data_IF_852884491240
#
_entry.id   IF_852884491240
#
_cell.length_a   1.000
_cell.length_b   1.000
_cell.length_c   1.000
_cell.angle_alpha   90.00
_cell.angle_beta   90.00
_cell.angle_gamma   90.00
#
_symmetry.space_group_name_H-M   'P 1'
#
loop_
_entity.id
_entity.type
_entity.pdbx_description
1 polymer ?
#
# COMPACT_ATOMS: atom_id res chain seq x y z
N UNK A 1 22.57 4.38 35.39
CA UNK A 1 22.27 4.25 33.48
C UNK A 1 20.98 4.57 33.40
N UNK A 2 20.64 6.39 33.01
CA UNK A 2 19.54 6.79 32.61
C UNK A 2 18.54 5.62 31.81
N UNK A 3 17.92 4.84 31.85
CA UNK A 3 16.87 3.89 30.99
C UNK A 3 15.82 5.61 29.85
N UNK A 4 16.84 5.83 28.25
CA UNK A 4 16.02 6.39 27.63
C UNK A 4 14.95 5.76 27.33
N UNK A 5 13.85 6.64 27.31
CA UNK A 5 12.49 5.78 27.14
C UNK A 5 12.79 6.01 25.55
N UNK A 6 12.64 4.39 25.45
CA UNK A 6 12.66 4.78 23.70
C UNK A 6 11.34 5.26 22.96
N UNK A 7 11.55 5.89 21.90
CA UNK A 7 10.49 6.32 21.30
C UNK A 7 9.35 5.74 20.42
N UNK A 8 8.42 5.11 20.84
CA UNK A 8 6.75 4.89 21.18
C UNK A 8 6.85 4.88 18.84
N UNK A 9 6.92 3.32 18.33
CA UNK A 9 6.85 3.47 17.12
C UNK A 9 5.54 2.88 16.57
N UNK A 10 4.59 3.36 15.40
CA UNK A 10 4.20 2.46 14.60
C UNK A 10 3.98 2.43 13.20
N UNK A 11 4.65 0.76 12.87
CA UNK A 11 4.39 0.27 11.29
C UNK A 11 3.31 0.15 10.56
N UNK A 12 3.26 0.94 9.58
CA UNK A 12 2.20 1.19 8.48
C UNK A 12 2.23 0.44 7.13
N UNK A 13 1.69 -0.74 7.01
CA UNK A 13 2.45 -1.16 5.87
C UNK A 13 1.70 -0.79 4.50
N UNK A 14 2.52 -1.12 3.76
CA UNK A 14 1.65 -0.72 2.10
C UNK A 14 0.77 -1.53 1.63
N UNK A 15 0.66 -1.75 0.20
CA UNK A 15 -0.36 -2.67 -0.66
C UNK A 15 0.14 -4.57 -0.26
N UNK A 16 -0.74 -5.29 -0.19
CA UNK A 16 -0.37 -6.55 -0.03
C UNK A 16 0.50 -6.39 1.37
N UNK A 17 0.79 -5.93 2.33
CA UNK A 17 1.24 -5.53 3.52
C UNK A 17 1.51 -5.94 4.72
N UNK A 18 -0.39 -6.73 5.20
CA UNK A 18 -0.30 -7.37 6.03
C UNK A 18 -1.20 -8.36 6.22
N UNK A 19 -1.56 -9.56 6.33
CA UNK A 19 -1.93 -10.37 6.45
C UNK A 19 -3.68 -10.26 6.41
N UNK A 20 -4.14 -10.97 5.95
CA UNK A 20 -5.82 -10.83 5.49
C UNK A 20 -6.45 -12.46 5.45
N UNK A 21 -7.68 -12.20 7.05
CA UNK A 21 -8.26 -13.77 6.87
C UNK A 21 -9.37 -13.93 6.29
N UNK A 22 -10.05 -15.06 6.17
CA UNK A 22 -11.58 -15.07 5.26
C UNK A 22 -12.12 -16.39 6.60
N UNK A 23 -13.36 -15.93 6.61
CA UNK A 23 -14.46 -17.27 7.05
C UNK A 23 -15.64 -17.24 5.75
N UNK A 24 -15.86 -18.60 5.60
CA UNK A 24 -17.31 -18.60 4.50
C UNK A 24 -17.97 -19.19 4.98
N UNK A 25 -19.56 -18.83 4.60
CA UNK A 25 -20.47 -19.76 4.52
C UNK A 25 -21.27 -18.87 3.21
N UNK A 26 -20.92 -19.27 2.12
CA UNK A 26 -21.17 -19.17 0.50
C UNK A 26 -22.17 -19.68 0.12
N UNK A 27 -23.46 -18.89 -0.58
CA UNK A 27 -24.87 -19.41 -1.11
C UNK A 27 -23.85 -20.75 -2.45
N UNK A 28 -22.82 -20.30 -3.19
CA UNK A 28 -22.04 -20.87 -3.82
C UNK A 28 -20.62 -21.03 -4.32
N UNK A 29 -20.06 -21.79 -5.06
CA UNK A 29 -18.88 -21.60 -5.23
C UNK A 29 -18.50 -21.44 -6.64
N UNK A 30 -17.15 -21.25 -7.13
CA UNK A 30 -16.86 -20.97 -8.71
C UNK A 30 -16.59 -22.55 -9.23
N UNK A 31 -15.91 -23.31 -8.47
CA UNK A 31 -14.88 -24.21 -8.80
C UNK A 31 -15.43 -25.59 -7.21
N UNK A 32 -15.68 -26.90 -8.20
CA UNK A 32 -16.07 -27.99 -6.87
C UNK A 32 -14.56 -28.12 -5.49
N UNK A 33 -13.39 -27.56 -6.04
CA UNK A 33 -12.37 -27.82 -5.15
C UNK A 33 -12.80 -26.61 -3.83
N UNK A 34 -13.12 -25.43 -3.82
CA UNK A 34 -13.39 -23.98 -3.09
C UNK A 34 -14.30 -24.67 -1.89
N UNK A 35 -13.95 -24.49 -0.95
CA UNK A 35 -14.38 -24.25 0.22
C UNK A 35 -15.62 -23.37 0.18
N UNK A 36 -16.80 -23.90 0.21
CA UNK A 36 -17.85 -23.23 0.37
C UNK A 36 -18.49 -22.82 2.28
N UNK A 37 -17.83 -23.51 2.74
CA UNK A 37 -17.89 -23.05 4.48
C UNK A 37 -16.97 -23.63 5.37
N UNK A 38 -16.52 -23.03 5.81
CA UNK A 38 -15.50 -22.87 6.88
C UNK A 38 -16.08 -22.61 8.78
N UNK A 39 -15.45 -22.90 9.34
CA UNK A 39 -15.53 -23.42 10.60
C UNK A 39 -15.16 -22.53 11.35
N UNK A 40 -13.97 -21.55 10.98
CA UNK A 40 -12.98 -20.72 11.78
C UNK A 40 -12.41 -19.85 10.64
N UNK A 41 -11.89 -18.75 10.57
CA UNK A 41 -11.20 -17.97 10.23
C UNK A 41 -9.68 -18.65 9.83
N UNK A 42 -10.04 -18.47 8.31
CA UNK A 42 -8.27 -19.03 8.04
C UNK A 42 -7.52 -17.99 7.34
N UNK A 43 -5.95 -18.23 6.97
CA UNK A 43 -5.45 -17.29 6.30
C UNK A 43 -5.46 -16.84 4.73
N UNK A 44 -6.10 -15.92 4.09
CA UNK A 44 -6.27 -15.60 2.42
C UNK A 44 -5.43 -15.17 1.86
N UNK A 45 -4.41 -13.90 2.88
CA UNK A 45 -3.24 -13.33 2.14
C UNK A 45 -1.95 -13.45 3.66
N UNK A 46 -0.83 -13.57 3.29
CA UNK A 46 -0.20 -14.79 1.85
C UNK A 46 -1.18 -15.86 2.15
N UNK A 47 -1.31 -16.74 1.56
CA UNK A 47 -1.49 -18.48 1.37
C UNK A 47 -0.86 -18.64 0.02
N UNK A 48 0.06 -19.28 0.11
CA UNK A 48 0.90 -19.42 -1.11
C UNK A 48 -0.03 -21.27 -2.05
N UNK A 49 -0.79 -21.72 -0.94
CA UNK A 49 -1.63 -22.80 -1.82
C UNK A 49 -2.39 -22.36 -2.13
N UNK A 50 -2.78 -21.28 -1.67
CA UNK A 50 -4.36 -20.91 -2.72
C UNK A 50 -3.94 -20.13 -4.16
N UNK A 51 -2.63 -20.44 -4.27
CA UNK A 51 -2.16 -19.27 -5.53
C UNK A 51 -1.39 -20.36 -6.62
N UNK A 52 -1.91 -21.66 -6.49
CA UNK A 52 -1.40 -22.55 -7.79
C UNK A 52 -2.51 -22.23 -8.24
N UNK A 53 -2.39 -22.63 -9.49
CA UNK A 53 -3.24 -22.82 -10.79
C UNK A 53 -5.01 -23.31 -10.54
N UNK A 54 -5.10 -24.38 -9.37
CA UNK A 54 -6.38 -24.54 -9.30
C UNK A 54 -7.01 -24.03 -8.17
N UNK A 55 -6.78 -23.51 -7.36
CA UNK A 55 -6.63 -23.01 -6.35
C UNK A 55 -7.05 -21.19 -6.11
N UNK A 56 -6.20 -21.24 -7.52
CA UNK A 56 -6.02 -19.65 -8.00
C UNK A 56 -7.90 -18.64 -7.94
N UNK A 57 -8.63 -19.43 -8.56
CA UNK A 57 -10.03 -19.54 -8.77
C UNK A 57 -11.15 -18.77 -7.52
N UNK A 58 -10.80 -19.81 -6.44
CA UNK A 58 -11.45 -19.68 -5.35
C UNK A 58 -10.90 -18.67 -4.30
N UNK A 59 -9.30 -18.50 -4.46
CA UNK A 59 -8.66 -17.39 -4.12
C UNK A 59 -9.07 -16.02 -4.72
N UNK A 60 -9.67 -15.75 -5.88
CA UNK A 60 -9.71 -14.39 -6.50
C UNK A 60 -11.16 -14.45 -6.21
N UNK A 61 -12.27 -15.51 -6.18
CA UNK A 61 -13.48 -15.16 -6.03
C UNK A 61 -13.55 -14.73 -4.42
N UNK A 62 -12.53 -15.36 -3.67
CA UNK A 62 -12.87 -15.05 -1.76
C UNK A 62 -12.56 -13.75 -1.51
N UNK A 63 -11.24 -12.90 -2.50
CA UNK A 63 -10.48 -11.88 -2.18
C UNK A 63 -11.16 -10.70 -3.08
N UNK A 64 -11.75 -11.13 -3.97
CA UNK A 64 -12.42 -9.33 -4.80
C UNK A 64 -13.30 -8.85 -3.57
N UNK A 65 -13.66 -7.74 -4.33
CA UNK A 65 -14.93 -6.74 -3.73
C UNK A 65 -15.78 -6.55 -4.61
N UNK A 66 -16.88 -5.64 -4.06
CA UNK A 66 -18.08 -5.81 -5.34
C UNK A 66 -18.26 -4.44 -4.99
N UNK A 67 -18.09 -3.38 -5.52
CA UNK A 67 -18.14 -2.05 -5.50
C UNK A 67 -19.91 -1.88 -5.46
N UNK A 68 -20.43 -1.08 -5.19
CA UNK A 68 -22.00 -0.51 -4.64
C UNK A 68 -21.96 1.54 -5.64
N UNK A 69 -22.11 1.23 -7.26
CA UNK A 69 -22.02 2.70 -7.66
C UNK A 69 -23.46 3.44 -6.74
N UNK A 70 -24.17 3.24 -6.31
CA UNK A 70 -24.90 3.80 -5.35
C UNK A 70 -24.68 4.16 -3.76
N UNK A 71 -23.75 3.36 -3.42
CA UNK A 71 -23.50 3.94 -2.17
C UNK A 71 -21.63 4.34 -1.95
N UNK A 72 -21.23 4.13 -3.15
CA UNK A 72 -19.86 5.05 -3.75
C UNK A 72 -19.01 4.12 -2.33
N UNK A 73 -19.31 2.37 -1.79
CA UNK A 73 -18.54 1.59 -1.30
C UNK A 73 -18.48 0.25 -1.67
N UNK A 74 -17.02 -0.65 -1.01
CA UNK A 74 -17.02 -2.07 -1.42
C UNK A 74 -17.61 -3.06 -0.42
N UNK A 75 -17.67 -4.02 -0.42
CA UNK A 75 -18.14 -5.35 0.10
C UNK A 75 -17.90 -6.35 -0.33
N UNK A 76 -17.07 -7.03 0.51
CA UNK A 76 -16.72 -9.08 0.16
C UNK A 76 -18.32 -9.71 -0.85
N UNK A 77 -17.84 -10.43 -1.32
CA UNK A 77 -18.82 -11.43 -2.20
C UNK A 77 -19.79 -11.93 -0.86
N UNK A 78 -21.19 -11.86 -1.26
CA UNK A 78 -22.01 -12.84 -0.09
C UNK A 78 -21.66 -14.24 0.52
N UNK A 79 -21.92 -14.03 1.57
CA UNK A 79 -21.21 -14.96 2.76
C UNK A 79 -19.61 -15.56 2.70
N UNK A 80 -18.53 -14.35 2.25
CA UNK A 80 -17.01 -13.64 2.55
C UNK A 80 -16.84 -13.04 3.87
N UNK A 81 -16.53 -13.31 5.04
CA UNK A 81 -16.38 -12.45 6.02
C UNK A 81 -14.55 -12.43 6.08
N UNK A 82 -14.43 -11.42 5.72
CA UNK A 82 -12.76 -10.78 5.95
C UNK A 82 -12.45 -9.96 7.06
N UNK A 83 -11.35 -10.29 7.91
CA UNK A 83 -10.74 -9.55 8.81
C UNK A 83 -9.32 -9.19 8.68
N UNK A 84 -8.69 -8.26 8.92
CA UNK A 84 -7.06 -7.81 9.61
C UNK A 84 -6.96 -8.27 10.85
N UNK A 85 -5.93 -8.96 10.65
CA UNK A 85 -5.69 -9.88 11.89
C UNK A 85 -4.36 -8.99 12.59
N UNK A 86 -4.27 -8.79 13.45
CA UNK A 86 -3.17 -8.32 14.66
C UNK A 86 -3.01 -6.75 14.87
N UNK A 87 -3.86 -5.94 14.78
CA UNK A 87 -4.10 -4.27 14.87
C UNK A 87 -3.33 -3.70 16.11
N UNK A 88 -2.52 -3.33 16.65
CA UNK A 88 -1.62 -3.19 17.76
C UNK A 88 -0.60 -3.95 17.85
N UNK A 89 0.06 -5.09 17.03
CA UNK A 89 0.44 -6.11 16.90
C UNK A 89 1.56 -6.23 15.94
N UNK A 90 2.89 -6.50 16.13
CA UNK A 90 3.84 -6.72 14.71
C UNK A 90 3.66 -7.85 14.34
N UNK A 91 3.15 -8.82 14.33
CA UNK A 91 3.49 -10.05 13.56
C UNK A 91 2.53 -10.52 12.19
N UNK A 92 1.56 -9.43 12.13
CA UNK A 92 1.01 -9.86 10.65
C UNK A 92 1.40 -8.56 9.33
N UNK A 93 2.30 -7.54 10.04
CA UNK A 93 3.28 -7.14 9.38
C UNK A 93 4.64 -7.31 8.92
N UNK A 94 4.84 -7.88 10.06
CA UNK A 94 6.23 -8.64 9.92
C UNK A 94 6.35 -9.83 9.15
N UNK A 95 5.27 -10.64 9.10
CA UNK A 95 5.01 -11.56 8.08
C UNK A 95 4.21 -11.91 7.14
N UNK A 96 3.70 -11.95 6.19
CA UNK A 96 2.53 -11.88 5.23
C UNK A 96 2.01 -13.57 5.39
N UNK A 97 2.81 -14.37 5.43
CA UNK A 97 2.48 -15.60 5.72
C UNK A 97 2.45 -16.27 7.25
N UNK A 98 1.48 -16.58 7.99
CA UNK A 98 2.08 -17.34 9.31
C UNK A 98 3.17 -18.15 9.58
N UNK A 99 3.25 -18.77 8.41
CA UNK A 99 4.49 -19.83 8.77
C UNK A 99 5.83 -19.34 9.05
N UNK A 100 6.28 -17.52 8.73
CA UNK A 100 7.04 -17.14 8.54
C UNK A 100 8.39 -17.09 8.07
N UNK A 101 7.56 -17.98 6.54
CA UNK A 101 8.79 -18.15 5.99
C UNK A 101 9.79 -17.12 5.01
N UNK A 102 10.54 -17.26 4.57
CA UNK A 102 11.34 -15.64 4.37
C UNK A 102 10.53 -15.27 2.65
N UNK A 103 9.82 -16.25 2.34
CA UNK A 103 9.25 -15.13 0.95
C UNK A 103 7.98 -14.66 1.58
N UNK A 104 7.52 -14.43 2.52
CA UNK A 104 6.58 -13.72 3.28
C UNK A 104 7.17 -12.64 4.72
N UNK A 105 8.30 -12.33 4.48
CA UNK A 105 9.00 -11.57 5.36
C UNK A 105 8.98 -10.05 4.66
N UNK A 106 8.22 -9.19 5.95
CA UNK A 106 8.24 -7.75 5.10
C UNK A 106 9.03 -6.78 6.16
N UNK A 107 8.05 -6.65 7.38
CA UNK A 107 8.73 -5.03 8.52
C UNK A 107 9.62 -5.78 9.18
N UNK A 108 9.63 -7.38 9.28
CA UNK A 108 10.56 -8.44 10.36
C UNK A 108 11.54 -7.46 10.79
N UNK A 109 12.62 -7.25 9.62
CA UNK A 109 14.03 -6.54 9.88
C UNK A 109 14.09 -5.00 10.72
N UNK A 110 13.16 -4.17 10.29
CA UNK A 110 13.19 -3.30 10.91
C UNK A 110 12.77 -3.44 12.14
N UNK A 111 11.17 -4.32 12.54
CA UNK A 111 11.36 -4.65 13.86
C UNK A 111 12.09 -5.29 14.70
N UNK A 112 13.04 -6.54 14.17
CA UNK A 112 14.13 -7.26 14.67
C UNK A 112 15.22 -6.07 15.08
N UNK A 113 15.49 -5.75 14.35
CA UNK A 113 16.94 -4.44 14.57
C UNK A 113 16.40 -3.36 15.84
N UNK A 114 15.01 -2.68 15.57
CA UNK A 114 14.52 -2.23 17.03
C UNK A 114 14.39 -3.18 18.19
N UNK A 115 14.44 -4.23 18.27
CA UNK A 115 14.64 -4.95 19.16
C UNK A 115 15.75 -5.24 19.53
N UNK A 116 16.94 -5.31 18.54
CA UNK A 116 18.22 -5.22 18.98
C UNK A 116 18.64 -3.90 19.87
N UNK A 117 17.82 -2.96 19.54
CA UNK A 117 17.91 -1.81 20.23
C UNK A 117 17.17 -1.46 21.33
N UNK A 118 16.83 -2.01 22.05
CA UNK A 118 16.08 -2.64 22.99
C UNK A 118 14.80 -2.81 23.27
N UNK A 119 13.71 -2.19 21.41
CA UNK A 119 12.65 -2.13 21.89
C UNK A 119 11.93 -3.00 22.05
N UNK A 120 10.05 -3.48 22.65
CA UNK A 120 9.86 -4.45 23.16
C UNK A 120 8.12 -4.22 21.87
N UNK A 121 7.98 -5.63 21.00
CA UNK A 121 7.24 -6.16 19.91
C UNK A 121 6.10 -6.09 21.16
N UNK A 122 4.80 -5.66 20.20
CA UNK A 122 3.62 -5.48 20.75
C UNK A 122 3.70 -4.32 21.60
N UNK A 123 4.53 -3.33 22.25
CA UNK A 123 4.67 -2.59 23.41
C UNK A 123 5.07 -1.42 22.81
N UNK A 124 6.62 -1.20 22.86
CA UNK A 124 7.22 0.00 21.87
C UNK A 124 7.23 -0.05 20.94
N UNK A 125 7.29 -0.76 19.86
CA UNK A 125 6.75 -0.80 18.39
C UNK A 125 5.49 -1.43 18.18
N UNK A 126 4.62 -1.43 17.25
CA UNK A 126 3.55 -1.83 16.91
C UNK A 126 3.16 -1.58 15.55
N UNK A 127 2.00 -3.12 15.12
CA UNK A 127 1.91 -2.94 13.65
C UNK A 127 0.17 -2.31 13.54
N UNK A 128 0.55 -1.48 12.27
CA UNK A 128 -1.15 -0.92 12.41
C UNK A 128 -1.81 -1.65 10.61
N UNK A 129 -1.62 -3.08 10.79
CA UNK A 129 -2.55 -3.30 9.20
C UNK A 129 -3.78 -2.78 9.28
N UNK A 130 -4.61 -2.91 7.76
CA UNK A 130 -5.33 -2.57 7.52
C UNK A 130 -5.85 -3.29 6.09
N UNK A 131 -7.11 -3.06 6.34
CA UNK A 131 -7.73 -3.72 4.37
C UNK A 131 -7.04 -3.19 3.38
N UNK A 132 -6.00 -3.91 2.89
CA UNK A 132 -5.53 -3.04 1.69
C UNK A 132 -6.14 -2.85 0.07
N UNK A 133 -7.05 -3.62 -0.07
CA UNK A 133 -7.75 -3.62 -0.60
C UNK A 133 -8.48 -2.36 -0.87
N UNK A 134 -9.12 -1.46 0.11
CA UNK A 134 -9.45 -0.29 0.12
C UNK A 134 -8.87 0.75 0.03
N UNK A 135 -9.27 1.70 -0.07
CA UNK A 135 -8.72 2.91 -0.09
C UNK A 135 -9.07 3.64 1.51
N UNK A 136 -8.77 5.15 2.05
CA UNK A 136 -9.14 5.39 2.93
C UNK A 136 -9.90 5.76 3.64
N UNK A 137 -11.06 6.48 2.60
CA UNK A 137 -13.14 6.72 2.78
C UNK A 137 -13.50 5.44 3.45
N UNK A 138 -13.04 3.72 2.40
CA UNK A 138 -13.81 2.79 2.95
C UNK A 138 -12.84 2.07 4.14
N UNK A 139 -12.01 2.87 5.36
CA UNK A 139 -11.17 2.17 6.41
C UNK A 139 -11.10 2.94 7.66
N UNK A 140 -12.67 3.83 7.55
CA UNK A 140 -13.13 4.81 8.93
C UNK A 140 -12.67 3.89 10.12
N UNK A 141 -12.84 2.81 10.44
CA UNK A 141 -12.79 2.41 11.59
C UNK A 141 -11.19 2.16 11.61
N UNK A 142 -10.46 1.86 11.00
CA UNK A 142 -9.19 2.08 11.08
C UNK A 142 -8.33 2.88 11.89
N UNK A 143 -9.25 4.66 10.97
CA UNK A 143 -8.22 5.80 11.51
C UNK A 143 -8.40 5.90 12.87
N UNK A 144 -9.67 5.82 13.31
CA UNK A 144 -10.08 5.71 14.93
C UNK A 144 -9.55 4.74 15.70
N UNK A 145 -9.21 3.72 15.57
CA UNK A 145 -7.81 2.70 16.19
C UNK A 145 -6.57 3.06 15.75
N UNK A 146 -5.94 3.74 14.92
CA UNK A 146 -4.82 4.30 14.67
C UNK A 146 -4.73 5.46 15.51
N UNK A 147 -5.53 6.68 15.42
CA UNK A 147 -5.30 7.96 16.62
C UNK A 147 -5.43 7.07 17.74
N UNK A 148 -6.41 6.26 18.42
CA UNK A 148 -6.44 5.68 19.84
C UNK A 148 -4.97 4.87 19.91
N UNK A 149 -4.71 3.84 19.56
CA UNK A 149 -2.74 3.86 19.27
C UNK A 149 -2.30 4.42 19.64
N UNK A 150 -1.98 5.37 18.66
CA UNK A 150 -1.31 6.35 19.17
C UNK A 150 -1.35 7.33 20.13
N UNK A 151 -1.98 7.71 20.82
CA UNK A 151 -2.47 8.23 21.86
C UNK A 151 -2.32 7.44 23.65
N UNK A 152 -2.30 6.04 23.16
CA UNK A 152 -1.99 5.48 24.16
C UNK A 152 -0.59 5.07 24.03
N UNK A 153 0.11 4.83 22.85
CA UNK A 153 1.71 4.80 22.89
C UNK A 153 2.32 5.87 23.38
N UNK A 154 1.82 6.89 23.10
CA UNK A 154 2.62 8.36 23.34
C UNK A 154 2.25 8.34 24.77
N UNK A 155 0.75 8.26 25.43
CA UNK A 155 0.94 8.39 26.79
C UNK A 155 1.98 7.15 27.76
N UNK A 156 1.93 6.18 27.27
CA UNK A 156 2.94 5.17 27.78
C UNK A 156 4.54 5.73 27.93
N UNK A 157 4.77 5.99 26.69
CA UNK A 157 5.97 6.29 26.39
C UNK A 157 6.21 7.81 26.99
N UNK A 158 5.81 8.46 27.47
CA UNK A 158 5.79 9.82 28.15
C UNK A 158 6.44 10.93 27.17
N UNK A 159 5.89 10.81 25.79
CA UNK A 159 6.29 11.17 24.32
C UNK A 159 5.96 11.16 23.30
N UNK A 160 5.95 11.83 22.11
CA UNK A 160 5.38 11.87 20.99
C UNK A 160 5.79 10.58 20.08
N UNK A 161 5.57 9.67 19.68
CA UNK A 161 5.56 8.62 18.15
C UNK A 161 6.25 9.06 17.00
N UNK A 162 7.10 7.75 16.40
CA UNK A 162 7.15 7.64 15.21
C UNK A 162 6.34 6.78 14.50
N UNK A 163 5.98 7.57 13.00
CA UNK A 163 4.86 6.52 12.51
C UNK A 163 6.30 5.95 11.34
N UNK A 164 6.44 4.83 11.07
CA UNK A 164 7.24 4.32 9.97
C UNK A 164 6.34 3.69 8.65
N UNK A 165 6.21 4.29 7.74
CA UNK A 165 5.19 3.94 6.85
C UNK A 165 6.08 3.02 5.37
N UNK A 166 5.49 2.04 4.76
CA UNK A 166 6.31 1.77 3.68
C UNK A 166 5.02 1.76 2.32
N UNK A 167 5.63 1.75 1.17
CA UNK A 167 4.38 2.26 0.07
C UNK A 167 3.34 2.59 0.14
N UNK A 168 2.02 2.28 -0.09
CA UNK A 168 0.59 2.70 0.34
C UNK A 168 0.51 3.29 1.39
N UNK A 169 1.05 2.66 2.71
CA UNK A 169 1.17 2.75 3.77
C UNK A 169 1.10 4.71 3.86
N UNK A 170 2.02 5.01 3.26
CA UNK A 170 2.46 6.28 3.49
C UNK A 170 1.28 7.22 2.74
N UNK A 171 0.36 6.95 1.63
CA UNK A 171 -0.65 7.75 1.49
C UNK A 171 -2.13 7.62 2.64
N UNK A 172 -1.85 6.29 3.00
CA UNK A 172 -2.40 6.56 3.95
C UNK A 172 -1.80 7.28 5.37
N UNK A 173 -0.85 7.16 5.82
CA UNK A 173 -0.80 7.99 6.79
C UNK A 173 -1.15 9.62 6.44
N UNK A 174 -0.55 9.95 5.30
CA UNK A 174 -0.65 11.29 4.87
C UNK A 174 -2.30 11.78 5.17
N UNK A 175 -3.06 10.98 4.38
CA UNK A 175 -4.72 10.93 4.67
C UNK A 175 -5.09 11.24 6.38
N UNK A 176 -4.69 10.06 6.86
CA UNK A 176 -4.90 10.14 8.53
C UNK A 176 -3.89 11.76 8.89
N UNK A 177 -2.92 11.85 8.82
CA UNK A 177 -2.14 13.17 9.47
C UNK A 177 -3.12 14.63 9.08
N UNK A 178 -3.83 14.62 7.55
CA UNK A 178 -4.32 15.84 7.18
C UNK A 178 -5.89 15.80 7.71
N UNK A 179 -6.48 14.98 8.44
CA UNK A 179 -7.49 14.80 9.12
C UNK A 179 -7.27 15.02 10.14
N UNK A 180 -6.22 15.27 11.26
CA UNK A 180 -5.62 15.30 12.34
C UNK A 180 -5.83 17.43 12.59
N UNK A 181 -6.11 18.11 13.68
CA UNK A 181 -5.76 19.10 14.02
C UNK A 181 -3.87 19.21 14.38
N UNK A 182 -3.61 20.78 14.07
CA UNK A 182 -2.03 21.10 14.12
C UNK A 182 -1.31 20.47 15.41
N UNK A 183 -2.76 20.94 16.69
CA UNK A 183 -1.99 21.20 17.77
C UNK A 183 -2.22 19.30 18.74
N UNK A 184 -3.20 18.42 18.03
CA UNK A 184 -2.63 17.17 18.21
C UNK A 184 -1.28 16.78 17.31
N UNK A 185 -1.02 16.88 16.17
CA UNK A 185 -0.07 16.30 15.87
C UNK A 185 1.18 16.77 16.45
N UNK A 186 1.39 17.81 17.06
CA UNK A 186 2.68 18.29 17.54
C UNK A 186 2.23 17.78 18.88
N UNK A 187 1.61 17.29 19.67
CA UNK A 187 1.46 16.47 20.68
C UNK A 187 1.89 15.20 20.59
N UNK A 188 1.43 14.84 19.65
CA UNK A 188 1.73 12.80 19.19
C UNK A 188 2.26 12.58 18.16
N UNK A 189 2.45 13.35 17.54
CA UNK A 189 3.51 12.80 16.62
C UNK A 189 4.87 13.42 16.33
N UNK A 190 6.04 13.02 16.97
CA UNK A 190 7.45 13.04 16.61
C UNK A 190 7.80 13.52 15.16
N UNK A 191 7.99 12.47 14.54
CA UNK A 191 8.42 12.13 13.15
C UNK A 191 7.57 11.31 12.12
N UNK A 192 7.79 11.39 10.84
CA UNK A 192 7.00 10.57 9.86
C UNK A 192 8.15 10.11 9.15
N UNK A 193 8.64 8.51 9.31
CA UNK A 193 9.72 7.91 8.42
C UNK A 193 8.85 7.32 6.89
N UNK A 194 8.71 8.24 5.58
CA UNK A 194 8.68 7.48 5.00
C UNK A 194 8.76 6.88 4.09
N UNK A 195 8.78 5.37 3.26
CA UNK A 195 10.06 4.39 2.66
C UNK A 195 9.04 4.03 1.23
N UNK A 196 9.83 4.44 0.28
CA UNK A 196 9.39 4.08 -0.82
C UNK A 196 7.92 4.67 -1.35
N UNK A 197 7.35 5.96 -0.66
CA UNK A 197 6.29 6.23 -0.86
C UNK A 197 5.72 6.60 -3.03
N UNK A 198 4.35 6.03 -2.85
CA UNK A 198 4.00 6.18 -4.34
C UNK A 198 2.81 8.10 -4.24
N UNK A 199 3.98 8.77 -3.40
CA UNK A 199 3.65 10.18 -3.75
C UNK A 199 2.52 11.10 -5.25
N UNK A 200 2.89 10.10 -6.41
CA UNK A 200 1.85 10.63 -7.34
C UNK A 200 1.53 9.39 -8.19
N UNK A 201 1.09 8.71 -7.15
CA UNK A 201 0.50 7.26 -7.95
C UNK A 201 1.93 6.30 -8.77
N UNK A 202 1.66 5.25 -9.33
CA UNK A 202 2.06 3.97 -9.62
C UNK A 202 1.91 3.79 -11.09
N UNK A 203 2.98 4.29 -11.89
CA UNK A 203 2.09 3.34 -13.54
C UNK A 203 2.00 1.96 -13.33
N UNK A 204 2.74 1.48 -12.89
CA UNK A 204 2.78 0.12 -12.65
C UNK A 204 0.94 -0.53 -12.96
N UNK A 205 0.23 0.27 -11.61
CA UNK A 205 -1.43 0.25 -11.41
C UNK A 205 -1.95 -0.11 -13.20
N UNK A 206 -1.27 0.63 -13.55
CA UNK A 206 -2.67 0.74 -15.54
C UNK A 206 -2.14 -0.70 -16.00
N UNK A 207 -1.00 -1.43 -15.76
CA UNK A 207 -1.05 -2.60 -16.16
C UNK A 207 -2.03 -3.65 -15.53
N UNK A 208 -1.98 -3.47 -14.02
CA UNK A 208 -2.93 -4.09 -13.57
C UNK A 208 -4.68 -3.85 -13.51
N UNK A 209 -4.76 -2.89 -13.86
CA UNK A 209 -6.37 -2.37 -14.26
C UNK A 209 -6.84 -2.84 -15.84
N UNK A 210 -5.89 -2.80 -17.09
CA UNK A 210 -6.16 -3.38 -18.11
C UNK A 210 -5.53 -4.96 -18.53
N UNK A 211 -4.35 -5.31 -18.03
CA UNK A 211 -4.22 -6.31 -18.70
C UNK A 211 -4.51 -7.92 -17.43
N UNK A 212 -3.72 -7.13 -15.78
CA UNK A 212 -3.59 -7.96 -14.51
C UNK A 212 -2.08 -7.92 -14.71
N UNK A 213 -1.47 -8.37 -13.45
CA UNK A 213 -0.49 -8.54 -12.98
C UNK A 213 -0.57 -9.58 -11.75
N UNK A 214 0.46 -10.70 -12.44
CA UNK A 214 0.54 -12.43 -11.62
C UNK A 214 1.88 -11.85 -10.73
N UNK A 215 2.24 -10.17 -10.62
CA UNK A 215 3.47 -10.65 -9.44
C UNK A 215 4.61 -11.29 -9.62
N UNK A 216 4.72 -11.66 -10.98
CA UNK A 216 5.98 -12.63 -11.16
C UNK A 216 5.78 -13.87 -10.34
N UNK A 217 4.66 -14.62 -11.11
CA UNK A 217 4.26 -15.74 -10.15
C UNK A 217 4.13 -16.63 -11.60
N UNK A 218 4.93 -17.22 -12.38
CA UNK A 218 4.48 -17.32 -13.89
C UNK A 218 3.50 -18.68 -13.90
N UNK A 219 3.07 -19.46 -12.86
CA UNK A 219 2.39 -20.63 -12.97
C UNK A 219 0.79 -19.33 -13.08
N UNK A 220 0.46 -18.51 -12.58
CA UNK A 220 -0.28 -17.62 -13.16
C UNK A 220 -0.40 -16.83 -13.83
N UNK A 221 -1.94 -16.79 -14.63
CA UNK A 221 -2.18 -15.99 -15.75
C UNK A 221 -2.68 -14.67 -15.21
N UNK A 222 -2.16 -13.47 -15.08
CA UNK A 222 -2.14 -11.92 -15.31
C UNK A 222 -3.91 -11.42 -15.53
N UNK A 223 -4.70 -12.39 -16.39
CA UNK A 223 -6.01 -12.38 -16.91
C UNK A 223 -6.55 -12.88 -15.63
N UNK A 224 -6.62 -14.09 -15.10
CA UNK A 224 -7.14 -14.29 -13.94
C UNK A 224 -7.20 -12.98 -12.75
N UNK A 225 -5.76 -12.83 -12.44
CA UNK A 225 -6.20 -11.57 -11.16
C UNK A 225 -6.81 -10.76 -11.42
N UNK A 226 -6.65 -10.41 -12.59
CA UNK A 226 -7.19 -9.31 -13.11
C UNK A 226 -8.62 -8.68 -12.57
N UNK A 227 -9.79 -9.79 -12.38
CA UNK A 227 -11.06 -9.28 -11.99
C UNK A 227 -10.98 -8.92 -10.51
N UNK A 228 -9.95 -9.52 -9.34
CA UNK A 228 -9.80 -9.35 -8.44
C UNK A 228 -8.91 -7.93 -8.18
N UNK A 229 -8.11 -7.75 -9.24
CA UNK A 229 -7.49 -6.78 -9.09
C UNK A 229 -7.97 -5.55 -9.02
N UNK A 230 -8.85 -5.40 -10.29
CA UNK A 230 -9.86 -4.55 -10.63
C UNK A 230 -10.99 -4.18 -9.52
N UNK A 231 -11.40 -5.10 -9.08
CA UNK A 231 -12.11 -4.95 -7.58
C UNK A 231 -11.16 -4.30 -6.71
N UNK A 232 -9.96 -4.25 -6.10
CA UNK A 232 -9.44 -2.94 -5.20
C UNK A 232 -9.43 -1.65 -5.48
N UNK A 233 -10.23 -1.44 -4.53
CA UNK A 233 -10.73 0.33 -4.95
C UNK A 233 -9.33 1.19 -4.64
N UNK A 234 -8.25 0.43 -4.03
CA UNK A 234 -6.63 1.19 -3.99
C UNK A 234 -6.04 0.78 -5.06
N UNK A 235 -6.21 -0.71 -6.04
CA UNK A 235 -5.50 -0.55 -7.13
C UNK A 235 -5.73 0.89 -7.84
N UNK A 236 -7.26 1.30 -8.40
CA UNK A 236 -7.46 2.69 -8.76
C UNK A 236 -6.95 3.46 -8.29
N UNK A 237 -7.10 3.94 -6.90
CA UNK A 237 -6.47 4.94 -6.08
C UNK A 237 -4.80 4.94 -5.91
N UNK A 238 -4.18 4.15 -6.71
CA UNK A 238 -2.78 4.35 -6.71
C UNK A 238 -2.49 4.73 -8.21
N UNK A 239 -3.58 4.88 -9.47
CA UNK A 239 -2.99 5.14 -10.65
C UNK A 239 -2.55 6.90 -10.80
N UNK A 240 -1.17 7.05 -11.02
CA UNK A 240 -0.82 8.58 -11.56
C UNK A 240 -2.04 9.72 -11.50
N UNK A 241 -1.33 10.67 -10.59
CA UNK A 241 -2.14 11.34 -10.48
C UNK A 241 -2.27 12.72 -11.06
N UNK A 242 -3.23 13.61 -12.00
CA UNK A 242 -2.81 14.44 -13.08
C UNK A 242 -2.20 16.14 -12.63
N UNK A 243 -1.96 16.24 -11.00
CA UNK A 243 -1.10 16.90 -10.63
C UNK A 243 0.21 16.75 -10.20
N UNK A 244 0.45 15.51 -10.07
CA UNK A 244 1.76 15.23 -9.81
C UNK A 244 2.38 15.13 -11.53
N UNK A 245 1.86 14.45 -12.71
CA UNK A 245 2.94 13.91 -13.72
C UNK A 245 2.47 15.16 -14.87
N UNK A 246 3.59 15.04 -15.98
CA UNK A 246 3.10 16.12 -16.78
C UNK A 246 2.21 15.55 -17.34
N UNK A 247 1.27 16.22 -18.21
CA UNK A 247 -0.10 16.17 -18.79
C UNK A 247 0.13 15.66 -20.10
N UNK A 248 1.23 15.54 -20.70
CA UNK A 248 0.98 15.33 -22.24
C UNK A 248 2.28 13.42 -21.92
N UNK A 249 2.17 13.52 -20.95
CA UNK A 249 3.49 12.11 -21.00
C UNK A 249 2.26 11.10 -20.73
N UNK A 250 2.33 10.14 -21.90
CA UNK A 250 1.82 9.12 -22.55
C UNK A 250 2.18 7.36 -21.87
N UNK A 251 1.38 6.91 -21.52
CA UNK A 251 1.15 5.86 -19.78
C UNK A 251 0.64 4.86 -21.11
N UNK A 252 0.24 4.99 -21.97
CA UNK A 252 -0.49 3.64 -22.85
C UNK A 252 -0.75 4.28 -23.85
N UNK A 253 -0.21 3.18 -24.84
CA UNK A 253 0.20 3.90 -26.30
C UNK A 253 -0.51 2.06 -26.77
N UNK A 254 -1.99 2.72 -27.41
CA UNK A 254 -2.51 0.81 -28.56
C UNK A 254 -2.07 1.58 -30.01
N UNK A 255 -2.55 0.46 -30.71
CA UNK A 255 -2.40 1.29 -32.08
C UNK A 255 -3.40 2.52 -32.60
N UNK A 256 -4.37 2.20 -31.86
CA UNK A 256 -5.35 3.35 -32.46
C UNK A 256 -5.80 4.69 -31.82
N UNK A 257 -4.98 4.67 -30.64
CA UNK A 257 -4.93 5.47 -29.21
C UNK A 257 -4.20 5.57 -28.51
N UNK A 258 -3.40 6.92 -27.81
CA UNK A 258 -2.74 7.33 -26.63
C UNK A 258 -3.25 7.23 -25.34
N UNK A 259 -2.77 7.27 -24.19
CA UNK A 259 -3.51 7.58 -23.20
C UNK A 259 -2.62 8.25 -21.86
N UNK A 260 -3.25 9.43 -21.33
CA UNK A 260 -2.33 10.33 -20.96
C UNK A 260 -2.91 10.06 -18.96
N UNK A 261 -2.57 11.27 -18.26
CA UNK A 261 -3.50 11.01 -16.86
C UNK A 261 -4.37 11.88 -16.91
N UNK A 262 -4.82 12.48 -18.36
CA UNK A 262 -6.37 13.38 -18.54
C UNK A 262 -7.03 12.77 -19.20
N UNK A 263 -6.44 11.21 -19.48
CA UNK A 263 -7.46 10.29 -20.65
C UNK A 263 -8.09 9.06 -19.75
N UNK A 264 -7.87 9.04 -18.52
CA UNK A 264 -7.90 7.99 -17.44
C UNK A 264 -10.01 7.61 -17.69
N UNK A 265 -10.40 8.83 -17.61
CA UNK A 265 -12.02 8.36 -17.85
C UNK A 265 -12.38 7.35 -19.58
N UNK A 266 -11.54 7.71 -20.46
CA UNK A 266 -11.87 7.48 -21.63
C UNK A 266 -10.90 5.44 -21.74
N UNK A 267 -10.09 5.69 -20.77
CA UNK A 267 -9.25 4.60 -20.85
C UNK A 267 -9.97 3.59 -20.09
N UNK A 268 -10.92 3.79 -18.87
CA UNK A 268 -11.73 2.99 -18.06
C UNK A 268 -12.95 2.62 -18.98
N UNK A 269 -13.42 2.95 -19.94
CA UNK A 269 -14.56 3.21 -21.23
C UNK A 269 -13.94 2.13 -21.94
N UNK A 270 -12.85 2.27 -22.96
CA UNK A 270 -12.23 1.70 -23.71
C UNK A 270 -11.54 0.17 -23.06
N UNK A 271 -11.62 -0.04 -21.71
CA UNK A 271 -11.12 -1.42 -21.50
C UNK A 271 -12.50 -2.28 -20.24
N UNK A 272 -13.52 -1.96 -21.06
CA UNK A 272 -14.76 -2.12 -20.32
C UNK A 272 -15.00 -2.36 -18.48
N UNK A 273 -14.50 -1.44 -18.02
CA UNK A 273 -14.48 -1.07 -16.53
C UNK A 273 -15.28 0.04 -16.08
N UNK A 274 -15.97 0.73 -16.17
CA UNK A 274 -16.53 1.81 -15.73
C UNK A 274 -16.65 1.76 -14.34
N UNK A 275 -17.02 1.08 -13.54
CA UNK A 275 -16.74 0.94 -11.67
C UNK A 275 -15.57 1.17 -11.67
N UNK A 276 -14.32 1.31 -11.89
CA UNK A 276 -13.27 1.81 -12.23
C UNK A 276 -13.28 3.44 -11.83
N UNK A 277 -13.77 3.64 -12.90
CA UNK A 277 -13.79 5.09 -13.43
C UNK A 277 -14.65 5.92 -11.67
N UNK A 278 -15.65 5.60 -11.83
CA UNK A 278 -16.33 5.54 -10.20
C UNK A 278 -15.41 5.68 -9.06
N UNK A 279 -14.95 4.35 -8.78
CA UNK A 279 -13.62 4.68 -7.75
C UNK A 279 -12.52 5.69 -7.75
N UNK A 280 -12.18 5.84 -8.72
CA UNK A 280 -10.91 6.80 -8.95
C UNK A 280 -11.66 8.22 -9.03
N UNK A 281 -12.72 8.57 -9.21
CA UNK A 281 -13.49 9.89 -8.49
C UNK A 281 -13.74 9.63 -6.97
N UNK A 282 -14.15 8.89 -6.44
CA UNK A 282 -14.41 8.72 -5.13
C UNK A 282 -12.79 9.15 -4.11
N UNK A 283 -11.91 8.39 -4.90
CA UNK A 283 -10.78 8.04 -3.92
C UNK A 283 -9.29 9.02 -4.32
N UNK A 284 -9.23 9.80 -6.00
CA UNK A 284 -8.54 10.70 -6.24
C UNK A 284 -8.08 12.00 -5.21
N UNK A 285 -9.24 12.41 -4.85
CA UNK A 285 -9.52 13.64 -4.08
C UNK A 285 -8.78 13.46 -2.51
N UNK A 286 -8.54 12.45 -2.06
CA UNK A 286 -8.05 11.85 -0.98
C UNK A 286 -6.93 12.56 -0.67
N UNK A 287 -5.96 12.39 -1.63
CA UNK A 287 -4.49 12.98 -1.31
C UNK A 287 -4.30 13.77 -2.31
N UNK A 288 -5.17 13.68 -3.33
CA UNK A 288 -4.78 14.55 -5.05
C UNK A 288 -3.71 16.42 -4.47
N UNK A 289 -4.59 16.81 -3.47
CA UNK A 289 -3.77 18.40 -3.37
C UNK A 289 -2.61 18.33 -2.69
N UNK A 290 -2.22 17.36 -2.20
CA UNK A 290 -1.15 16.96 -1.43
C UNK A 290 -0.39 18.10 -0.18
N UNK A 291 -1.46 18.10 0.24
CA UNK A 291 -1.55 18.59 1.20
C UNK A 291 0.04 18.48 2.45
N UNK A 292 0.64 19.24 2.51
CA UNK A 292 1.92 18.83 3.72
C UNK A 292 1.22 17.97 5.36
N UNK A 293 1.63 16.84 5.48
CA UNK A 293 1.83 16.44 6.87
C UNK A 293 1.14 17.17 7.89
N UNK A 294 2.46 18.05 7.85
CA UNK A 294 1.81 19.49 9.07
C UNK A 294 2.86 18.18 10.69
N UNK A 295 4.11 17.40 10.29
CA UNK A 295 4.70 16.75 11.27
C UNK A 295 6.43 17.18 10.46
N UNK A 296 7.34 16.40 11.05
CA UNK A 296 8.26 15.96 10.79
C UNK A 296 8.89 15.15 9.77
N UNK A 297 9.27 15.20 8.45
CA UNK A 297 9.13 14.26 7.48
C UNK A 297 10.42 13.67 6.93
N UNK A 298 10.43 12.73 7.02
CA UNK A 298 12.01 11.72 6.18
C UNK A 298 11.37 10.96 5.08
N UNK A 299 11.81 11.35 3.48
CA UNK A 299 11.28 10.73 2.79
C UNK A 299 12.67 10.10 2.07
N UNK A 300 12.16 8.25 2.38
CA UNK A 300 13.19 7.92 1.65
C UNK A 300 12.98 7.13 0.40
N UNK A 301 13.79 7.24 -0.91
CA UNK A 301 12.66 6.56 -1.89
C UNK A 301 14.12 5.52 -2.38
N UNK A 302 14.00 4.72 -3.27
CA UNK A 302 14.82 4.14 -3.88
C UNK A 302 15.14 4.42 -5.65
N UNK A 303 16.22 4.91 -6.11
CA UNK A 303 16.11 4.76 -7.83
C UNK A 303 17.00 3.70 -8.41
N UNK A 304 17.55 4.15 -9.52
CA UNK A 304 18.52 3.42 -10.34
C UNK A 304 17.98 2.11 -10.78
N UNK A 305 17.00 1.36 -10.35
CA UNK A 305 16.00 0.06 -10.68
C UNK A 305 15.05 0.23 -11.92
N UNK A 306 15.21 -0.61 -12.82
CA UNK A 306 14.29 -0.01 -14.24
C UNK A 306 12.92 -0.27 -13.43
N UNK A 307 12.09 0.71 -13.65
CA UNK A 307 10.80 0.32 -13.37
C UNK A 307 9.52 0.52 -14.46
N UNK A 308 8.77 -0.16 -14.48
CA UNK A 308 7.85 -0.29 -15.67
C UNK A 308 6.81 1.60 -15.29
N UNK A 309 6.83 2.33 -16.56
CA UNK A 309 6.61 3.62 -16.93
C UNK A 309 5.82 3.92 -17.34
N UNK A 310 5.33 3.04 -18.80
CA UNK A 310 4.64 3.40 -19.83
C UNK A 310 4.11 1.80 -20.52
N UNK A 311 3.68 1.44 -20.86
CA UNK A 311 3.07 0.40 -21.76
C UNK A 311 2.98 0.64 -23.41
N UNK A 312 3.20 -0.53 -23.95
CA UNK A 312 2.59 -0.29 -25.60
C UNK A 312 1.55 -1.77 -25.74
N UNK A 313 0.51 -1.91 -26.00
CA UNK A 313 -0.53 -2.92 -25.91
C UNK A 313 -0.55 -3.09 -28.20
N UNK A 314 -0.77 -4.36 -28.18
CA UNK A 314 -1.02 -4.72 -29.87
C UNK A 314 -2.37 -4.26 -29.92
N UNK A 315 -2.91 -5.25 -31.19
CA UNK A 315 -4.53 -5.18 -31.66
C UNK A 315 -5.08 -5.70 -30.76
N UNK A 316 -4.77 -6.79 -29.64
CA UNK A 316 -5.91 -7.45 -29.02
C UNK A 316 -6.12 -6.58 -27.49
N UNK A 317 -5.88 -5.63 -27.52
CA UNK A 317 -5.91 -4.67 -25.98
C UNK A 317 -7.19 -4.95 -25.80
N UNK A 318 -7.76 -4.93 -24.12
CA UNK A 318 -6.77 -4.92 -23.28
C UNK A 318 -6.41 -6.40 -22.94
N UNK A 319 -6.76 -7.72 -23.69
CA UNK A 319 -6.63 -9.00 -22.98
C UNK A 319 -5.21 -9.67 -23.59
N UNK A 320 -4.28 -8.66 -23.39
CA UNK A 320 -2.84 -9.30 -23.93
C UNK A 320 -2.09 -8.35 -23.15
N UNK A 321 -0.73 -9.28 -23.27
CA UNK A 321 0.41 -8.68 -22.13
C UNK A 321 1.04 -7.72 -23.39
N UNK A 322 1.33 -6.41 -22.18
CA UNK A 322 1.61 -5.48 -23.41
C UNK A 322 3.57 -5.65 -23.41
N UNK A 323 4.19 -4.35 -24.37
CA UNK A 323 5.64 -4.52 -24.13
C UNK A 323 5.63 -3.13 -22.92
N UNK A 324 6.48 -3.27 -22.17
CA UNK A 324 6.91 -2.62 -20.98
C UNK A 324 7.57 -1.62 -21.61
N UNK A 325 7.51 -0.42 -21.14
CA UNK A 325 8.52 0.73 -21.29
C UNK A 325 8.83 1.06 -20.04
N UNK A 326 10.64 1.12 -19.61
CA UNK A 326 11.09 1.21 -18.65
C UNK A 326 11.33 2.69 -18.56
N UNK A 327 11.49 3.28 -17.24
CA UNK A 327 11.78 4.12 -16.59
C UNK A 327 12.75 4.21 -15.47
N UNK A 328 13.21 5.11 -14.74
CA UNK A 328 14.01 5.09 -13.78
C UNK A 328 12.77 4.96 -12.30
N UNK A 329 13.29 4.67 -10.98
CA UNK A 329 12.32 4.01 -10.12
C UNK A 329 13.25 3.07 -9.22
N UNK A 330 12.47 2.42 -7.87
CA UNK A 330 12.46 1.47 -7.34
C UNK A 330 12.10 0.01 -7.42
N UNK A 331 11.77 0.01 -9.01
CA UNK A 331 10.99 -1.50 -9.81
C UNK A 331 9.74 -1.44 -9.49
N UNK A 332 9.28 -0.64 -8.38
CA UNK A 332 7.36 -0.63 -8.06
C UNK A 332 7.15 1.21 -8.17
N UNK A 333 7.49 1.97 -7.90
CA UNK A 333 7.50 3.04 -7.84
C UNK A 333 8.44 4.21 -8.49
N UNK A 334 7.62 4.81 -9.26
CA UNK A 334 8.71 5.50 -10.58
C UNK A 334 9.26 6.31 -9.51
N UNK A 335 10.20 6.93 -9.86
CA UNK A 335 11.44 8.02 -8.98
C UNK A 335 10.71 9.34 -9.56
N UNK A 336 9.92 9.86 -9.94
CA UNK A 336 9.07 11.00 -10.34
C UNK A 336 8.19 11.07 -9.87
N UNK A 337 7.40 10.09 -9.22
CA UNK A 337 6.49 9.76 -7.97
C UNK A 337 7.03 9.73 -6.38
N UNK A 338 7.87 9.19 -6.09
CA UNK A 338 8.64 8.70 -5.12
C UNK A 338 8.96 10.50 -4.83
N UNK A 339 9.91 11.36 -5.47
CA UNK A 339 10.37 12.29 -5.17
C UNK A 339 9.16 13.45 -4.99
N UNK A 340 8.34 13.44 -5.19
CA UNK A 340 7.04 14.90 -4.66
C UNK A 340 7.27 15.11 -3.41
N UNK A 341 7.66 14.34 -2.59
CA UNK A 341 7.40 15.05 -0.99
C UNK A 341 8.34 15.70 -0.86
N UNK A 342 9.51 16.03 -1.96
CA UNK A 342 9.62 17.48 -2.02
C UNK A 342 9.39 18.85 -2.01
N UNK A 343 7.92 19.09 -2.93
CA UNK A 343 6.85 19.41 -2.97
C UNK A 343 6.42 20.58 -1.90
N UNK A 344 6.88 19.12 -0.17
CA UNK A 344 6.61 20.01 1.17
C UNK A 344 7.32 20.88 1.90
N UNK A 345 8.47 20.94 1.11
CA UNK A 345 9.64 21.83 1.70
C UNK A 345 9.34 23.53 1.37
N UNK A 346 9.48 24.13 2.70
CA UNK A 346 8.90 25.76 2.70
C UNK A 346 7.50 25.57 1.95
N UNK A 347 6.80 24.82 2.62
CA UNK A 347 5.41 24.88 2.14
C UNK A 347 4.35 24.43 3.90
N UNK A 348 5.44 23.83 4.80
CA UNK A 348 5.73 23.02 6.01
C UNK A 348 6.37 23.88 6.96
N UNK A 349 6.11 23.76 8.23
CA UNK A 349 6.99 24.67 9.36
C UNK A 349 8.14 23.34 9.64
N UNK A 350 7.41 22.49 9.91
CA UNK A 350 8.42 20.91 10.10
C UNK A 350 9.31 20.42 9.39
N UNK A 351 10.59 20.25 9.43
CA UNK A 351 11.70 20.31 7.91
C UNK A 351 10.96 18.70 7.44
N UNK A 352 11.34 18.81 6.15
CA UNK A 352 11.21 17.60 5.31
C UNK A 352 12.71 17.57 4.65
N UNK A 353 12.78 15.98 5.13
CA UNK A 353 14.45 15.35 4.71
C UNK A 353 14.23 14.30 3.69
N UNK A 354 15.07 14.71 2.71
CA UNK A 354 14.68 13.48 1.47
C UNK A 354 16.34 12.46 1.32
N UNK A 355 16.38 11.36 1.43
CA UNK A 355 17.15 10.37 1.33
C UNK A 355 17.07 9.56 0.18
N UNK A 356 17.79 9.42 -1.01
CA UNK A 356 18.08 8.97 -1.94
C UNK A 356 18.59 7.14 -1.40
N UNK A 357 17.90 5.86 -2.00
CA UNK A 357 18.95 5.01 -1.61
C UNK A 357 19.11 4.94 -3.19
N UNK A 358 20.48 4.95 -3.76
CA UNK A 358 20.64 4.49 -5.16
C UNK A 358 20.98 2.56 -5.39
N UNK A 359 20.36 2.64 -6.60
CA UNK A 359 20.51 1.14 -7.03
C UNK A 359 19.43 -0.13 -5.55
N UNK A 360 18.12 0.56 -5.19
CA UNK A 360 17.19 -0.51 -4.07
C UNK A 360 15.67 -0.79 -4.80
N UNK A 361 15.53 -1.79 -4.58
CA UNK A 361 14.42 -2.02 -4.66
C UNK A 361 13.68 -1.85 -3.86
N UNK A 362 12.08 -1.92 -4.30
CA UNK A 362 10.98 -1.61 -3.69
C UNK A 362 10.79 -1.81 -1.89
N UNK A 363 11.10 -2.84 -2.06
CA UNK A 363 10.83 -3.95 -0.72
C UNK A 363 12.07 -4.41 -0.17
N UNK A 364 13.15 -4.22 -1.16
CA UNK A 364 14.60 -4.39 -0.02
C UNK A 364 14.95 -3.33 0.55
N UNK A 365 14.25 -2.02 0.37
CA UNK A 365 14.47 -1.11 1.41
C UNK A 365 14.48 -1.15 2.97
N UNK A 366 13.09 -2.43 3.37
CA UNK A 366 12.79 -2.75 4.46
C UNK A 366 13.81 -3.58 4.98
N UNK A 367 15.05 -3.93 4.40
CA UNK A 367 16.18 -5.16 4.84
C UNK A 367 17.57 -4.11 4.37
N UNK A 368 17.48 -2.62 3.97
CA UNK A 368 18.55 -2.16 3.45
C UNK A 368 19.45 -1.57 4.87
N UNK A 369 20.77 -1.89 5.00
CA UNK A 369 21.58 -1.18 6.17
C UNK A 369 21.29 0.32 6.18
N UNK A 370 21.63 0.84 5.28
CA UNK A 370 21.30 2.72 5.04
C UNK A 370 19.75 2.83 5.60
N UNK A 371 18.93 2.30 5.53
CA UNK A 371 17.50 2.58 5.61
C UNK A 371 17.47 2.35 7.53
N UNK A 372 17.74 0.93 7.66
CA UNK A 372 17.42 0.57 9.28
C UNK A 372 18.79 1.52 10.13
N UNK A 373 20.01 1.99 9.60
CA UNK A 373 21.05 2.89 10.10
C UNK A 373 20.54 4.54 10.55
N UNK A 374 19.31 4.61 9.31
CA UNK A 374 18.46 5.85 9.42
C UNK A 374 17.73 5.91 10.36
N UNK A 375 16.91 4.82 10.17
CA UNK A 375 15.91 4.77 11.21
C UNK A 375 16.44 4.99 12.82
N UNK A 376 17.21 4.64 13.10
CA UNK A 376 18.00 4.27 14.40
C UNK A 376 18.43 5.42 14.52
N UNK A 377 19.21 6.26 14.00
CA UNK A 377 19.40 7.80 13.74
C UNK A 377 18.03 8.54 14.53
N UNK A 378 17.07 8.37 13.78
CA UNK A 378 16.15 8.84 14.35
C UNK A 378 15.41 8.87 15.06
N UNK A 379 15.40 7.19 15.94
CA UNK A 379 14.58 6.85 16.82
C UNK A 379 15.56 7.33 18.28
N UNK A 380 17.17 7.54 18.00
CA UNK A 380 17.56 7.16 19.21
C UNK A 380 18.42 8.97 19.34
N UNK A 381 17.93 10.04 18.43
CA UNK A 381 18.22 11.27 18.22
C UNK A 381 17.62 11.89 19.37
N UNK A 382 17.96 12.67 20.47
CA UNK A 382 17.66 13.11 21.42
C UNK A 382 16.44 14.63 21.01
#
# INVERSE_FOLDING_TARGET
>A
MLLIANVATVAVPGDLGNQLEAKLDKPSVVHYICYKKTDSFFTLWLNVELLIPLAIDCWVDNMRLIYNRTTHSSSSPPGVEIRVPGFGRTYSVEYLDPSKRSVGMYFFNIVQAMVDWGYTRDDDVRGAPYDWRKAPNENKEYFLALQKMIEEMAHKAGGPVVIIAHSMGNLYTLYFLNQQPQAWKDRYIKDFISLGAPWGGVAKTLRVIISGDNNRIPVISSLKVRSQQRSAVSTTWLLPYANSWPKDKVFVQTPTTNYTVLDFKRLYTDIDFEDGWQMRQDTEPLVADFTPPGVAVHCLYGSGVATAEAYKYSEDFPDVEPTVVLGDGDGTVNLWSAVQCRRWVGRQKQPVTLLELPANEHVDMLVNYTTVAYIKKVLLSP
#
